data_IF_674094423587
#
_entry.id   IF_674094423587
#
_cell.length_a   1.000
_cell.length_b   1.000
_cell.length_c   1.000
_cell.angle_alpha   90.00
_cell.angle_beta   90.00
_cell.angle_gamma   90.00
#
_symmetry.space_group_name_H-M   'P 1'
#
loop_
_entity.id
_entity.type
_entity.pdbx_description
1 polymer ?
#
# COMPACT_ATOMS: atom_id res chain seq x y z
N UNK A 1 16.52 -3.50 -24.02
CA UNK A 1 15.64 -2.72 -22.74
C UNK A 1 13.99 -1.99 -22.96
N UNK A 2 13.18 -2.44 -22.34
CA UNK A 2 11.50 -2.38 -22.64
C UNK A 2 11.55 -1.37 -22.38
N UNK A 3 11.07 -0.45 -23.15
CA UNK A 3 10.22 1.25 -22.83
C UNK A 3 9.23 1.21 -21.70
N UNK A 4 9.66 1.87 -21.23
CA UNK A 4 8.71 2.16 -19.56
C UNK A 4 7.58 3.26 -20.16
N UNK A 5 6.54 2.86 -20.48
CA UNK A 5 5.40 4.17 -20.73
C UNK A 5 5.31 5.26 -19.58
N UNK A 6 5.01 6.44 -19.74
CA UNK A 6 5.16 7.22 -19.10
C UNK A 6 4.06 8.06 -19.13
N UNK A 7 3.47 7.40 -17.69
CA UNK A 7 1.98 8.31 -17.75
C UNK A 7 1.96 9.51 -17.40
N UNK A 8 0.57 10.10 -17.03
CA UNK A 8 0.32 11.53 -16.61
C UNK A 8 0.29 11.54 -15.48
N UNK A 9 -0.01 12.49 -14.47
CA UNK A 9 -0.43 12.84 -13.19
C UNK A 9 -1.88 12.45 -12.96
N UNK A 10 -2.60 12.93 -13.66
CA UNK A 10 -4.26 12.56 -13.71
C UNK A 10 -4.46 11.16 -13.25
N UNK A 11 -3.80 10.02 -14.26
CA UNK A 11 -3.37 8.93 -14.58
C UNK A 11 -3.03 8.40 -13.54
N UNK A 12 -1.54 8.70 -12.76
CA UNK A 12 -0.87 8.43 -11.88
C UNK A 12 -1.38 8.25 -10.64
N UNK A 13 -2.59 9.50 -10.47
CA UNK A 13 -3.07 9.64 -9.19
C UNK A 13 -4.31 8.61 -9.19
N UNK A 14 -4.67 7.99 -10.40
CA UNK A 14 -6.09 7.23 -10.12
C UNK A 14 -5.53 5.46 -9.87
N UNK A 15 -4.15 5.61 -10.17
CA UNK A 15 -3.65 4.42 -9.51
C UNK A 15 -2.76 4.39 -8.02
N UNK A 16 -2.81 6.06 -7.81
CA UNK A 16 -1.86 5.75 -6.28
C UNK A 16 -1.97 4.66 -5.20
N UNK A 17 -3.34 4.58 -5.05
CA UNK A 17 -4.07 3.77 -3.65
C UNK A 17 -3.79 2.58 -4.06
N UNK A 18 -4.07 2.00 -5.49
CA UNK A 18 -3.72 0.77 -5.55
C UNK A 18 -2.30 0.27 -5.94
N UNK A 19 -1.82 1.35 -5.77
CA UNK A 19 -0.19 1.22 -5.85
C UNK A 19 0.57 0.83 -4.98
N UNK A 20 -0.17 1.70 -3.62
CA UNK A 20 0.76 1.29 -1.95
C UNK A 20 -0.69 0.14 -1.34
N UNK A 21 -1.35 -0.26 -2.09
CA UNK A 21 -1.74 -1.40 -1.45
C UNK A 21 -1.26 -3.09 -2.48
N UNK A 22 -0.02 -2.42 -3.23
CA UNK A 22 0.06 -3.48 -3.96
C UNK A 22 -1.13 -4.28 -5.10
N UNK A 23 -1.77 -3.76 -5.08
CA UNK A 23 -2.53 -4.29 -5.98
C UNK A 23 -2.67 -4.12 -7.77
N UNK A 24 -1.24 -3.26 -7.89
CA UNK A 24 -1.40 -3.14 -9.25
C UNK A 24 -0.36 -4.01 -10.27
N UNK A 25 -0.72 -4.36 -11.11
CA UNK A 25 0.07 -5.36 -12.14
C UNK A 25 1.43 -4.87 -12.82
N UNK A 26 2.40 -5.10 -12.82
CA UNK A 26 3.78 -5.30 -12.37
C UNK A 26 4.10 -4.44 -13.67
N UNK A 27 2.99 -4.33 -15.04
CA UNK A 27 3.55 -2.87 -16.05
C UNK A 27 3.22 -1.35 -15.39
N UNK A 28 2.02 -1.87 -14.96
CA UNK A 28 1.22 -0.59 -14.68
C UNK A 28 2.21 0.06 -13.42
N UNK A 29 2.69 -1.03 -12.41
CA UNK A 29 3.66 -0.53 -11.16
C UNK A 29 5.12 0.14 -11.68
N UNK A 30 5.29 -0.09 -12.69
CA UNK A 30 6.76 0.42 -13.33
C UNK A 30 6.47 1.69 -13.94
N UNK A 31 5.39 1.76 -15.18
CA UNK A 31 4.86 2.91 -15.29
C UNK A 31 4.92 4.06 -14.13
N UNK A 32 3.96 4.08 -12.98
CA UNK A 32 3.62 4.82 -11.94
C UNK A 32 5.37 4.49 -11.43
N UNK A 33 5.74 4.11 -10.83
CA UNK A 33 6.99 4.40 -10.05
C UNK A 33 7.92 5.23 -10.88
N UNK A 34 7.83 5.20 -12.10
CA UNK A 34 8.74 6.06 -13.06
C UNK A 34 8.47 7.84 -13.15
N UNK A 35 7.28 7.38 -13.30
CA UNK A 35 6.15 8.94 -13.21
C UNK A 35 6.89 9.41 -11.84
N UNK A 36 6.60 8.85 -10.18
CA UNK A 36 6.63 9.11 -8.87
C UNK A 36 8.17 9.73 -8.91
N UNK A 37 8.70 9.32 -9.58
CA UNK A 37 10.59 9.19 -9.76
C UNK A 37 10.53 10.75 -10.36
N UNK A 38 10.18 11.44 -11.44
CA UNK A 38 10.07 12.11 -11.92
C UNK A 38 9.38 13.30 -11.70
N UNK A 39 8.36 13.35 -10.99
CA UNK A 39 7.14 14.10 -10.74
C UNK A 39 7.11 14.46 -9.01
N UNK A 40 7.66 15.53 -8.58
CA UNK A 40 7.76 15.98 -7.37
C UNK A 40 6.44 16.19 -6.32
N UNK A 41 5.00 16.41 -7.32
CA UNK A 41 3.95 16.62 -7.19
C UNK A 41 3.28 15.24 -6.70
N UNK A 42 3.86 14.01 -7.51
CA UNK A 42 3.11 13.11 -7.40
C UNK A 42 3.78 12.30 -6.23
N UNK A 43 5.18 12.74 -6.19
CA UNK A 43 6.01 12.27 -4.74
C UNK A 43 5.86 12.72 -3.54
N UNK A 44 5.27 13.81 -3.72
CA UNK A 44 4.69 14.07 -2.10
C UNK A 44 3.40 13.81 -1.61
N UNK A 45 2.36 13.66 -2.82
CA UNK A 45 1.12 12.96 -2.64
C UNK A 45 1.13 11.47 -1.86
N UNK A 46 2.27 10.83 -2.78
CA UNK A 46 2.66 9.01 -2.81
C UNK A 46 2.78 9.14 -1.37
N UNK A 47 3.85 9.98 -0.72
CA UNK A 47 4.69 10.20 0.63
C UNK A 47 2.95 10.70 1.64
N UNK A 48 2.73 11.47 1.54
CA UNK A 48 1.54 11.86 2.14
C UNK A 48 0.64 10.78 2.43
N UNK A 49 -0.16 9.58 1.29
CA UNK A 49 -0.92 8.93 1.57
C UNK A 49 -0.20 7.64 2.39
N UNK A 50 1.09 7.22 1.89
CA UNK A 50 1.87 6.52 2.62
C UNK A 50 1.94 6.59 4.47
N UNK A 51 1.85 7.58 4.47
CA UNK A 51 2.46 8.10 6.18
C UNK A 51 1.09 8.14 6.76
N UNK A 52 -0.27 8.97 6.14
CA UNK A 52 -1.28 8.73 5.88
C UNK A 52 -2.30 6.56 6.96
N UNK A 53 -1.85 5.96 5.58
CA UNK A 53 -2.03 5.12 5.61
C UNK A 53 -1.21 4.18 6.72
N UNK A 54 -0.13 4.16 7.27
CA UNK A 54 1.01 3.87 8.53
C UNK A 54 0.24 4.36 9.78
N UNK A 55 -0.21 6.04 10.14
CA UNK A 55 -0.69 6.49 11.33
C UNK A 55 -2.23 5.58 11.04
N UNK A 56 -3.01 5.23 10.63
CA UNK A 56 -4.25 4.77 10.82
C UNK A 56 -3.93 3.48 10.86
N UNK A 57 -3.08 1.86 10.23
CA UNK A 57 -2.77 1.02 10.87
C UNK A 57 -2.07 1.08 12.33
N UNK A 58 -1.79 2.09 12.72
CA UNK A 58 -1.22 1.95 14.37
C UNK A 58 -2.49 2.38 14.82
N UNK A 59 -3.22 3.42 14.19
CA UNK A 59 -4.14 3.71 15.44
C UNK A 59 -5.15 2.40 15.60
N UNK A 60 -5.53 2.04 14.17
CA UNK A 60 -6.39 0.44 14.72
C UNK A 60 -5.74 -0.48 15.27
N UNK A 61 -4.36 -0.69 16.01
CA UNK A 61 -3.96 -1.59 16.84
C UNK A 61 -4.43 -1.55 17.90
N UNK A 62 -5.66 -2.68 18.09
CA UNK A 62 -6.21 -2.63 19.40
C UNK A 62 -5.14 -4.10 20.19
N UNK A 63 -4.75 -3.85 21.28
CA UNK A 63 -4.26 -5.13 22.01
C UNK A 63 -5.28 -6.15 22.25
N UNK A 64 -4.91 -7.19 21.76
CA UNK A 64 -5.64 -8.82 21.79
C UNK A 64 -5.41 -9.01 23.04
N UNK A 65 -6.89 -9.37 24.13
CA UNK A 65 -6.52 -10.12 25.44
C UNK A 65 -6.31 -11.01 25.45
N UNK A 66 -4.92 -11.64 26.05
CA UNK A 66 -5.06 -13.11 26.65
C UNK A 66 -5.97 -14.03 26.17
N UNK A 67 -7.27 -14.11 26.58
CA UNK A 67 -8.21 -14.92 26.60
C UNK A 67 -8.43 -15.32 25.02
N UNK A 68 -8.20 -14.27 23.90
CA UNK A 68 -8.77 -14.66 22.80
C UNK A 68 -7.52 -15.69 22.60
N UNK A 69 -6.33 -14.72 23.03
CA UNK A 69 -5.16 -16.07 22.37
C UNK A 69 -5.34 -17.24 22.57
N UNK A 70 -5.81 -18.08 23.62
CA UNK A 70 -5.91 -18.86 24.78
C UNK A 70 -6.92 -19.77 23.43
N UNK A 71 -8.21 -19.10 23.72
CA UNK A 71 -9.35 -19.51 22.76
C UNK A 71 -9.03 -20.10 21.47
N UNK A 72 -7.98 -19.24 20.31
CA UNK A 72 -7.76 -19.20 19.10
C UNK A 72 -6.45 -20.79 19.02
N UNK A 73 -5.74 -20.61 20.21
CA UNK A 73 -4.12 -21.90 20.12
C UNK A 73 -5.51 -23.38 20.93
N UNK A 74 -6.45 -23.23 21.62
CA UNK A 74 -7.40 -24.17 21.82
C UNK A 74 -8.27 -24.60 20.58
N UNK A 75 -8.60 -23.84 19.64
CA UNK A 75 -9.07 -24.11 17.88
C UNK A 75 -8.01 -24.78 17.32
N UNK A 76 -6.64 -24.18 17.18
CA UNK A 76 -5.73 -24.36 15.98
C UNK A 76 -5.50 -26.36 16.89
N UNK A 77 -5.12 -26.27 18.27
CA UNK A 77 -4.15 -27.63 18.51
C UNK A 77 -5.46 -28.69 18.70
N UNK A 78 -7.13 -28.79 17.92
CA UNK A 78 -7.87 -29.47 18.18
C UNK A 78 -8.05 -30.43 16.68
N UNK A 79 -7.02 -29.48 15.78
CA UNK A 79 -6.49 -30.58 14.53
C UNK A 79 -5.16 -30.74 14.12
#
# INVERSE_FOLDING_TARGET
>A
MKKIKTIGCEEALKHLLAYLDQELGPAKRRELEHHIEICRTCFSRAEFEKLLKTQLREAGRETVGAAFEEKIKSLLGRF
#
